data_IF_384979011242
#
_entry.id   IF_384979011242
#
_cell.length_a   1.000
_cell.length_b   1.000
_cell.length_c   1.000
_cell.angle_alpha   90.00
_cell.angle_beta   90.00
_cell.angle_gamma   90.00
#
_symmetry.space_group_name_H-M   'P 1'
#
loop_
_entity.id
_entity.type
_entity.pdbx_description
1 polymer ?
#
# COMPACT_ATOMS: atom_id res chain seq x y z
N UNK A 1 -7.39 -1.87 -4.52
CA UNK A 1 -6.22 -1.49 -3.43
C UNK A 1 -5.29 -0.42 -3.76
N UNK A 2 -4.62 0.26 -3.37
CA UNK A 2 -3.45 1.42 -3.33
C UNK A 2 -2.23 0.99 -3.07
N UNK A 3 -1.21 1.34 -3.04
CA UNK A 3 0.33 1.39 -2.53
C UNK A 3 0.35 3.24 -2.78
N UNK A 4 1.45 3.39 -1.39
CA UNK A 4 1.82 4.95 -1.75
C UNK A 4 2.68 4.68 -1.17
N UNK A 5 3.87 6.01 -1.79
CA UNK A 5 5.22 5.53 -1.48
C UNK A 5 5.46 7.02 -1.30
N UNK A 6 6.21 7.25 0.40
CA UNK A 6 6.36 8.31 1.01
C UNK A 6 7.67 8.35 1.36
N UNK A 7 8.56 9.36 0.22
CA UNK A 7 9.84 9.66 0.58
C UNK A 7 10.25 10.67 1.12
N UNK A 8 10.98 10.75 2.67
CA UNK A 8 11.64 11.53 3.28
C UNK A 8 13.56 11.44 2.98
N UNK A 9 14.10 12.33 3.81
CA UNK A 9 15.19 12.70 3.91
C UNK A 9 16.13 11.59 4.23
N UNK A 10 15.80 10.87 5.01
CA UNK A 10 16.45 9.91 6.02
C UNK A 10 15.54 7.99 5.79
N UNK A 11 14.30 8.28 4.95
CA UNK A 11 13.64 6.70 4.74
C UNK A 11 12.70 6.90 3.82
N UNK A 12 12.70 5.91 3.51
CA UNK A 12 11.83 5.61 2.40
C UNK A 12 10.10 4.52 2.99
N UNK A 13 9.15 5.09 2.74
CA UNK A 13 7.93 4.56 3.51
C UNK A 13 6.93 3.88 2.65
N UNK A 14 6.95 2.83 1.81
CA UNK A 14 6.04 2.49 1.69
C UNK A 14 4.88 1.94 2.68
N UNK A 15 3.39 2.43 2.28
CA UNK A 15 1.99 2.09 2.85
C UNK A 15 1.74 0.88 1.89
N UNK A 16 1.28 -0.09 2.37
CA UNK A 16 0.59 -1.32 1.57
C UNK A 16 -0.82 -2.08 2.34
N UNK A 17 -1.77 -1.82 0.81
CA UNK A 17 -3.02 -2.53 1.25
C UNK A 17 -2.91 -4.08 1.79
N UNK A 18 -3.78 -4.69 2.73
CA UNK A 18 -3.95 -6.35 2.93
C UNK A 18 -5.58 -6.49 2.34
N UNK A 19 -6.22 -5.82 1.92
CA UNK A 19 -7.89 -6.06 1.51
C UNK A 19 -8.31 -5.12 0.56
N UNK A 20 -9.74 -6.06 -0.16
CA UNK A 20 -10.06 -5.29 -1.01
C UNK A 20 -11.38 -4.82 0.00
N UNK A 21 -11.01 -3.57 -0.27
CA UNK A 21 -12.30 -2.89 0.82
C UNK A 21 -11.93 -3.26 2.51
N UNK A 22 -12.84 -2.62 2.98
CA UNK A 22 -12.73 -3.36 4.66
C UNK A 22 -14.18 -3.36 5.56
N UNK A 23 -14.52 -4.39 6.39
CA UNK A 23 -15.55 -4.28 6.77
C UNK A 23 -15.65 -3.49 8.51
N UNK A 24 -14.89 -2.78 8.63
CA UNK A 24 -14.85 -2.30 10.07
C UNK A 24 -15.91 -1.15 10.02
N UNK A 25 -16.30 -0.27 8.55
CA UNK A 25 -16.92 0.37 8.70
C UNK A 25 -16.78 1.99 9.60
N UNK A 26 -15.29 2.22 9.73
CA UNK A 26 -14.60 3.47 10.52
C UNK A 26 -15.53 4.62 10.11
N UNK A 27 -16.10 5.41 10.54
CA UNK A 27 -16.85 6.98 9.81
C UNK A 27 -15.50 8.06 9.68
N UNK A 28 -14.68 7.49 9.98
CA UNK A 28 -13.69 8.50 9.48
C UNK A 28 -12.62 8.07 7.89
N UNK A 29 -12.83 6.58 7.45
CA UNK A 29 -12.26 5.90 6.92
C UNK A 29 -12.94 5.67 5.14
N UNK A 30 -12.44 6.18 3.92
CA UNK A 30 -13.12 6.40 2.86
C UNK A 30 -13.07 4.81 2.79
N UNK A 31 -12.30 3.87 3.10
CA UNK A 31 -12.32 2.50 2.60
C UNK A 31 -13.33 1.75 3.39
N UNK A 32 -13.81 2.62 4.65
CA UNK A 32 -14.55 1.42 5.39
C UNK A 32 -16.68 1.81 4.95
N UNK A 33 -16.29 2.67 4.09
CA UNK A 33 -17.52 2.63 2.80
C UNK A 33 -17.74 1.96 2.01
N UNK A 34 -16.36 1.22 1.70
CA UNK A 34 -16.62 0.42 0.25
C UNK A 34 -16.99 -1.12 0.93
N UNK A 35 -17.73 -1.61 0.41
CA UNK A 35 -18.08 -3.62 0.33
C UNK A 35 -16.64 -3.53 0.58
N UNK A 36 -16.22 -4.84 1.49
CA UNK A 36 -15.25 -5.94 1.55
C UNK A 36 -15.55 -6.99 0.82
N UNK A 37 -14.64 -7.30 0.16
CA UNK A 37 -14.43 -7.87 -0.84
C UNK A 37 -13.63 -8.99 -0.73
N UNK A 38 -12.30 -9.08 -0.50
CA UNK A 38 -11.69 -10.20 -0.10
C UNK A 38 -10.30 -9.92 0.84
N UNK A 39 -9.50 -11.17 1.21
CA UNK A 39 -8.29 -10.48 1.86
C UNK A 39 -7.44 -10.81 0.40
N UNK A 40 -6.24 -9.73 0.48
CA UNK A 40 -5.09 -10.22 -0.33
C UNK A 40 -4.73 -11.19 -0.04
N UNK A 41 -3.97 -12.01 -1.34
CA UNK A 41 -2.90 -13.04 -1.17
C UNK A 41 -1.39 -12.44 -0.63
N UNK A 42 -0.47 -13.18 -0.10
CA UNK A 42 0.37 -12.97 0.15
C UNK A 42 1.39 -12.41 -1.05
N UNK A 43 1.56 -13.01 -2.50
CA UNK A 43 1.79 -12.45 -3.38
C UNK A 43 1.38 -11.24 -3.73
N UNK A 44 0.06 -10.85 -3.85
CA UNK A 44 -0.33 -9.64 -4.26
C UNK A 44 -0.28 -8.32 -2.88
N UNK A 45 0.56 -8.85 -1.86
CA UNK A 45 1.03 -7.91 -0.56
C UNK A 45 2.41 -7.56 -1.20
N UNK A 46 3.16 -8.91 -1.37
CA UNK A 46 4.18 -8.76 -1.95
C UNK A 46 4.93 -7.93 -2.65
N UNK A 47 3.51 -8.13 -3.99
CA UNK A 47 4.40 -7.47 -5.39
C UNK A 47 4.29 -5.98 -5.11
N UNK A 48 3.13 -5.38 -4.23
CA UNK A 48 3.07 -4.01 -4.13
C UNK A 48 4.43 -3.50 -3.38
N UNK A 49 4.92 -4.24 -3.19
CA UNK A 49 6.80 -4.01 -2.09
C UNK A 49 7.67 -3.70 -3.46
N UNK A 50 7.66 -4.60 -4.46
CA UNK A 50 8.45 -5.13 -5.28
C UNK A 50 8.00 -3.85 -5.89
N UNK A 51 6.67 -3.96 -6.70
CA UNK A 51 6.59 -2.60 -7.57
C UNK A 51 6.94 -1.19 -6.97
N UNK A 52 7.25 -1.40 -5.82
CA UNK A 52 7.32 0.29 -4.84
C UNK A 52 8.62 0.35 -4.44
N UNK A 53 9.71 -0.53 -4.29
CA UNK A 53 10.78 -0.96 -4.20
C UNK A 53 11.65 -0.05 -5.84
N UNK A 54 11.19 -0.68 -6.78
CA UNK A 54 11.54 -0.41 -8.29
C UNK A 54 10.81 0.93 -8.31
N UNK A 55 9.87 1.57 -8.26
CA UNK A 55 9.54 2.89 -8.25
C UNK A 55 10.75 3.99 -6.70
N UNK A 56 10.72 3.18 -6.08
CA UNK A 56 11.73 4.29 -5.35
C UNK A 56 13.03 4.52 -5.74
N UNK A 57 13.82 3.53 -6.50
CA UNK A 57 15.04 3.56 -7.10
C UNK A 57 14.60 4.29 -8.33
N UNK A 58 13.79 4.07 -9.27
CA UNK A 58 13.64 4.42 -10.23
C UNK A 58 13.97 6.57 -10.32
N UNK A 59 12.34 6.82 -9.03
CA UNK A 59 12.50 7.94 -9.06
C UNK A 59 12.79 8.63 -7.81
N UNK A 60 13.31 8.29 -6.94
CA UNK A 60 13.97 8.89 -5.64
C UNK A 60 15.85 8.83 -5.39
N UNK A 61 16.20 7.50 -6.11
CA UNK A 61 17.75 7.13 -6.51
C UNK A 61 17.40 6.21 -4.67
N UNK A 62 16.75 6.32 -3.94
CA UNK A 62 16.67 5.93 -2.61
C UNK A 62 16.27 4.80 -2.32
N UNK A 63 17.08 3.32 -1.64
CA UNK A 63 16.02 2.14 -2.02
C UNK A 63 14.55 2.42 -1.01
N UNK A 64 14.00 1.35 -0.79
CA UNK A 64 13.07 1.00 0.06
C UNK A 64 13.23 0.07 0.87
#
# INVERSE_FOLDING_TARGET
>A
VEGVLIPTSERMTACVSSQVGCSLTCKFCATGYMERKRNLEASEMYDQVVLMRKQAQEHYGIPL
#
